data_IF_883814679898
#
_entry.id   IF_883814679898
#
_cell.length_a   1.000
_cell.length_b   1.000
_cell.length_c   1.000
_cell.angle_alpha   90.00
_cell.angle_beta   90.00
_cell.angle_gamma   90.00
#
_symmetry.space_group_name_H-M   'P 1'
#
loop_
_entity.id
_entity.type
_entity.pdbx_description
1 polymer ?
#
# COMPACT_ATOMS: atom_id res chain seq x y z
N UNK A 1 -8.24 26.36 -2.43
CA UNK A 1 -7.52 25.29 -2.95
C UNK A 1 -8.34 25.10 -4.75
N UNK A 2 -7.63 25.73 -5.55
CA UNK A 2 -7.98 25.73 -6.72
C UNK A 2 -7.83 24.07 -7.79
N UNK A 3 -9.09 23.61 -7.71
CA UNK A 3 -9.66 23.16 -8.56
C UNK A 3 -9.72 23.32 -10.38
N UNK A 4 -7.96 23.40 -10.73
CA UNK A 4 -7.69 23.51 -12.06
C UNK A 4 -9.17 22.15 -13.07
N UNK A 5 -9.97 22.68 -13.57
CA UNK A 5 -10.71 21.68 -14.33
C UNK A 5 -10.12 21.95 -15.60
N UNK A 6 -8.88 21.09 -15.95
CA UNK A 6 -8.22 20.81 -16.94
C UNK A 6 -9.01 19.93 -18.39
N UNK A 7 -9.96 20.75 -18.96
CA UNK A 7 -10.35 20.44 -20.30
C UNK A 7 -9.36 19.89 -21.54
N UNK A 8 -9.56 18.02 -21.85
CA UNK A 8 -8.34 17.90 -23.09
C UNK A 8 -9.36 17.38 -23.82
N UNK A 9 -9.78 18.29 -25.12
CA UNK A 9 -10.31 18.03 -25.63
C UNK A 9 -12.11 17.94 -25.51
N UNK A 10 -12.45 18.09 -24.74
CA UNK A 10 -13.83 18.19 -24.10
C UNK A 10 -14.54 17.21 -22.95
N UNK A 11 -12.86 16.26 -22.89
CA UNK A 11 -13.03 15.58 -21.85
C UNK A 11 -13.09 15.74 -20.26
N UNK A 12 -13.50 15.52 -19.20
CA UNK A 12 -13.40 15.72 -17.96
C UNK A 12 -12.09 15.06 -17.70
N UNK A 13 -11.22 15.70 -17.24
CA UNK A 13 -9.52 14.60 -17.12
C UNK A 13 -10.31 14.02 -15.66
N UNK A 14 -10.37 12.61 -15.68
CA UNK A 14 -10.72 11.95 -14.45
C UNK A 14 -9.27 11.79 -13.50
N UNK A 15 -8.98 12.12 -12.39
CA UNK A 15 -8.37 11.73 -11.05
C UNK A 15 -8.56 10.84 -10.68
N UNK A 16 -7.77 10.66 -9.77
CA UNK A 16 -7.29 9.48 -8.92
C UNK A 16 -8.29 10.19 -7.44
N UNK A 17 -9.10 9.21 -7.20
CA UNK A 17 -9.50 9.46 -5.98
C UNK A 17 -9.88 8.78 -4.64
N UNK A 18 -10.24 9.09 -3.61
CA UNK A 18 -10.17 7.66 -2.41
C UNK A 18 -11.11 6.13 -3.20
N UNK A 19 -12.21 7.12 -3.75
CA UNK A 19 -13.45 5.86 -4.14
C UNK A 19 -13.07 4.78 -5.68
N UNK A 20 -12.47 5.87 -6.09
CA UNK A 20 -11.81 5.15 -7.74
C UNK A 20 -11.05 4.25 -7.06
N UNK A 21 -9.83 4.28 -6.73
CA UNK A 21 -8.77 3.95 -6.02
C UNK A 21 -8.96 2.63 -4.91
N UNK A 22 -10.02 2.82 -4.21
CA UNK A 22 -10.72 1.57 -3.26
C UNK A 22 -11.35 0.95 -4.22
N UNK A 23 -11.91 1.14 -5.23
CA UNK A 23 -13.11 0.17 -6.48
C UNK A 23 -11.36 -0.49 -7.03
N UNK A 24 -10.47 0.06 -7.92
CA UNK A 24 -9.16 -0.48 -8.16
C UNK A 24 -8.69 -1.51 -7.59
N UNK A 25 -8.65 -1.43 -5.81
CA UNK A 25 -8.04 -2.44 -4.78
C UNK A 25 -9.12 -3.73 -4.76
N UNK A 26 -10.21 -3.46 -5.03
CA UNK A 26 -11.73 -4.37 -4.79
C UNK A 26 -10.95 -4.97 -6.21
N UNK A 27 -11.05 -4.57 -7.53
CA UNK A 27 -11.26 -5.07 -8.69
C UNK A 27 -9.76 -6.15 -8.57
N UNK A 28 -8.59 -5.76 -7.69
CA UNK A 28 -7.51 -7.12 -7.78
C UNK A 28 -7.95 -8.02 -6.36
N UNK A 29 -8.67 -7.75 -5.94
CA UNK A 29 -9.53 -8.56 -4.75
C UNK A 29 -8.71 -8.29 -3.49
N UNK A 30 -8.23 -7.26 -3.43
CA UNK A 30 -7.41 -6.52 -2.40
C UNK A 30 -9.10 -5.86 -1.59
N UNK A 31 -8.79 -6.06 -0.34
CA UNK A 31 -9.96 -4.93 0.64
C UNK A 31 -8.90 -4.47 1.47
N UNK A 32 -9.65 -3.45 2.21
CA UNK A 32 -8.88 -2.37 2.85
C UNK A 32 -8.95 -3.54 4.24
N UNK A 33 -9.95 -4.29 4.54
CA UNK A 33 -9.64 -5.34 6.07
C UNK A 33 -8.29 -6.38 6.31
N UNK A 34 -8.23 -6.31 4.59
CA UNK A 34 -7.13 -7.60 4.72
C UNK A 34 -5.96 -6.66 4.57
N UNK A 35 -5.55 -5.39 4.46
CA UNK A 35 -4.46 -4.82 5.07
C UNK A 35 -4.50 -4.38 6.14
N UNK A 36 -5.36 -3.90 6.63
CA UNK A 36 -5.38 -3.48 8.21
C UNK A 36 -5.41 -4.83 9.00
N UNK A 37 -5.47 -5.93 8.83
CA UNK A 37 -5.08 -7.58 9.58
C UNK A 37 -3.43 -7.67 9.19
N UNK A 38 -2.84 -7.33 8.36
CA UNK A 38 -1.62 -7.34 8.15
C UNK A 38 -0.95 -6.05 9.06
N UNK A 39 -1.57 -4.95 9.13
CA UNK A 39 -0.42 -4.04 9.61
C UNK A 39 -0.94 -3.82 11.33
N UNK A 40 -2.17 -4.62 12.11
CA UNK A 40 -2.77 -5.03 13.22
C UNK A 40 -1.58 -5.93 13.37
N UNK A 41 -1.78 -6.82 12.77
CA UNK A 41 -0.63 -8.17 13.12
C UNK A 41 0.73 -7.82 13.20
N UNK A 42 1.61 -6.55 12.77
CA UNK A 42 2.45 -5.96 13.65
C UNK A 42 2.71 -4.97 13.90
N UNK A 43 1.64 -4.33 14.90
CA UNK A 43 1.56 -3.23 15.31
C UNK A 43 1.52 -4.01 17.02
N UNK A 44 0.49 -4.84 16.91
CA UNK A 44 -0.65 -5.49 18.40
C UNK A 44 0.48 -5.71 19.82
N UNK A 45 1.90 -5.95 19.68
CA UNK A 45 2.68 -6.23 20.63
C UNK A 45 3.06 -5.32 21.09
N UNK A 46 3.28 -3.69 20.46
CA UNK A 46 3.61 -2.27 20.66
C UNK A 46 2.26 -1.30 20.79
N UNK A 47 1.53 -1.58 20.69
CA UNK A 47 0.30 -0.63 20.84
C UNK A 47 -0.64 -1.60 21.79
N UNK A 48 -0.71 -1.37 23.31
CA UNK A 48 -1.67 -1.82 23.78
C UNK A 48 -3.10 -1.12 23.55
N UNK A 49 -3.65 -2.46 23.78
CA UNK A 49 -5.49 -2.15 23.18
C UNK A 49 -5.59 -2.03 21.97
N UNK A 50 -4.46 -1.83 20.86
CA UNK A 50 -4.91 -1.79 19.46
C UNK A 50 -5.87 -2.67 18.66
N UNK A 51 -6.60 -2.31 17.68
CA UNK A 51 -8.09 -2.81 17.38
C UNK A 51 -7.61 -2.66 15.99
N UNK A 52 -7.80 -3.82 15.17
CA UNK A 52 -7.91 -3.61 13.46
C UNK A 52 -8.92 -2.36 12.44
N UNK A 53 -10.29 -2.45 13.82
CA UNK A 53 -11.07 -1.03 13.09
C UNK A 53 -10.21 0.38 13.39
N UNK A 54 -9.05 0.05 14.14
CA UNK A 54 -7.81 1.32 14.51
C UNK A 54 -7.06 1.10 13.15
N UNK A 55 -6.67 0.20 13.19
CA UNK A 55 -5.49 0.24 11.57
C UNK A 55 -6.38 0.46 10.19
N UNK A 56 -7.45 -0.16 10.33
CA UNK A 56 -8.55 0.21 9.04
C UNK A 56 -8.99 1.52 8.83
N UNK A 57 -8.86 2.36 10.03
CA UNK A 57 -9.23 3.72 9.55
C UNK A 57 -8.25 4.34 9.24
N UNK A 58 -6.24 4.02 10.04
CA UNK A 58 -5.39 4.39 9.47
C UNK A 58 -5.38 4.26 7.96
N UNK A 59 -5.43 2.72 7.75
CA UNK A 59 -5.30 2.45 6.06
C UNK A 59 -6.62 3.47 5.05
N UNK A 60 -7.13 3.87 5.54
CA UNK A 60 -8.20 4.63 4.84
C UNK A 60 -7.99 6.30 5.01
N UNK A 61 -7.35 6.44 5.60
CA UNK A 61 -6.34 7.89 5.69
C UNK A 61 -5.27 7.65 5.20
N UNK A 62 -5.05 6.78 5.33
CA UNK A 62 -3.67 6.48 4.30
C UNK A 62 -3.87 6.95 2.70
N UNK A 63 -4.86 5.98 2.17
CA UNK A 63 -4.86 6.47 1.05
C UNK A 63 -5.93 7.87 1.21
N UNK A 64 -6.37 8.73 1.45
CA UNK A 64 -7.03 9.85 0.85
C UNK A 64 -5.97 11.10 0.90
N UNK A 65 -4.55 10.31 0.92
CA UNK A 65 -3.64 10.96 0.13
C UNK A 65 -3.01 10.63 -1.36
N UNK A 66 -3.54 11.87 -1.92
CA UNK A 66 -3.04 11.88 -3.76
C UNK A 66 -1.70 11.16 -4.09
N UNK A 67 -0.80 11.53 -3.32
CA UNK A 67 0.71 10.44 -4.00
C UNK A 67 0.68 8.95 -4.28
N UNK A 68 -0.32 8.47 -2.87
CA UNK A 68 -0.72 6.93 -2.65
C UNK A 68 -1.71 6.34 -3.69
N UNK A 69 -2.49 7.32 -4.15
CA UNK A 69 -3.47 7.42 -4.79
C UNK A 69 -3.16 6.81 -6.48
N UNK A 70 -1.79 8.08 -6.76
CA UNK A 70 -0.93 7.69 -7.98
C UNK A 70 -0.24 6.62 -8.15
N UNK A 71 0.72 6.22 -6.98
CA UNK A 71 1.55 5.33 -6.86
C UNK A 71 1.05 3.60 -7.40
N UNK A 72 -0.47 3.85 -6.50
CA UNK A 72 -1.22 2.11 -6.28
C UNK A 72 -1.64 2.27 -7.61
N UNK A 73 -2.60 3.41 -8.17
CA UNK A 73 -3.17 3.02 -9.76
C UNK A 73 -1.95 2.98 -10.93
N UNK A 74 -0.83 3.50 -11.18
CA UNK A 74 0.72 3.68 -11.81
C UNK A 74 0.38 1.40 -11.51
N UNK A 75 1.60 1.18 -10.18
CA UNK A 75 1.60 -0.12 -9.76
C UNK A 75 0.16 -1.70 -10.38
N UNK A 76 -0.86 -1.30 -9.61
CA UNK A 76 -2.02 -2.31 -10.06
C UNK A 76 -2.23 -2.35 -12.01
N UNK A 77 -2.31 -0.83 -12.72
CA UNK A 77 -1.95 -0.90 -13.93
C UNK A 77 -1.04 -1.18 -14.72
N UNK A 78 0.45 -1.47 -14.30
CA UNK A 78 1.35 -2.38 -14.84
C UNK A 78 1.25 -4.13 -14.57
N UNK A 79 1.01 -4.78 -13.55
CA UNK A 79 0.25 -5.76 -13.22
C UNK A 79 -0.75 -5.69 -14.58
N UNK A 80 -1.99 -5.13 -14.50
CA UNK A 80 -2.73 -5.47 -15.64
C UNK A 80 -2.79 -5.82 -17.24
N UNK A 81 -1.76 -4.55 -17.63
CA UNK A 81 -1.18 -4.44 -18.55
C UNK A 81 -0.20 -5.86 -19.19
N UNK A 82 0.57 -6.13 -18.11
CA UNK A 82 1.71 -7.20 -17.99
C UNK A 82 0.56 -8.31 -18.12
N UNK A 83 -0.41 -8.61 -17.53
CA UNK A 83 -1.42 -9.99 -17.42
C UNK A 83 -1.93 -10.06 -18.88
N UNK A 84 -2.21 -8.61 -19.75
CA UNK A 84 -2.62 -8.86 -20.70
C UNK A 84 -1.63 -8.78 -22.32
N UNK A 85 -0.68 -9.13 -21.93
CA UNK A 85 0.68 -9.29 -22.77
C UNK A 85 0.15 -7.59 -23.74
N UNK A 86 0.55 -6.31 -22.83
CA UNK A 86 0.45 -5.52 -23.84
C UNK A 86 1.58 -4.14 -23.68
N UNK A 87 2.67 -4.76 -22.79
CA UNK A 87 4.07 -4.33 -22.47
C UNK A 87 5.23 -4.87 -23.45
N UNK A 88 6.05 -3.49 -23.56
CA UNK A 88 7.34 -3.84 -24.75
C UNK A 88 8.10 -4.68 -24.02
N UNK A 89 8.44 -5.74 -24.96
CA UNK A 89 9.82 -6.40 -23.88
C UNK A 89 11.07 -5.83 -24.29
N UNK A 90 11.78 -5.77 -23.59
CA UNK A 90 11.92 -6.42 -22.31
C UNK A 90 11.13 -6.14 -20.68
N UNK A 91 10.60 -5.30 -20.77
CA UNK A 91 9.49 -5.00 -19.65
C UNK A 91 8.29 -6.23 -19.43
N UNK A 92 7.60 -6.38 -20.26
CA UNK A 92 6.68 -7.72 -20.53
C UNK A 92 7.27 -8.59 -19.83
N UNK A 93 8.42 -9.36 -19.88
CA UNK A 93 9.24 -10.56 -19.33
C UNK A 93 9.42 -10.39 -17.67
N UNK A 94 10.06 -8.93 -17.75
CA UNK A 94 10.39 -8.59 -16.25
C UNK A 94 8.99 -8.77 -15.61
N UNK A 95 8.06 -7.92 -15.88
CA UNK A 95 7.09 -7.48 -14.41
C UNK A 95 6.41 -9.17 -14.50
N UNK A 96 6.02 -9.74 -15.84
CA UNK A 96 5.09 -11.27 -15.84
C UNK A 96 5.88 -12.15 -15.34
N UNK A 97 6.93 -12.25 -14.98
CA UNK A 97 7.51 -13.25 -14.34
C UNK A 97 8.21 -13.18 -12.84
N UNK A 98 7.97 -11.59 -12.35
CA UNK A 98 8.36 -11.20 -11.16
C UNK A 98 9.77 -11.45 -11.02
N UNK A 99 11.00 -10.67 -11.95
CA UNK A 99 12.24 -10.98 -12.15
C UNK A 99 12.77 -10.31 -10.75
N UNK A 100 13.89 -11.07 -9.96
CA UNK A 100 14.15 -10.89 -8.63
C UNK A 100 15.14 -9.47 -8.74
N UNK A 101 15.36 -9.50 -9.65
CA UNK A 101 16.15 -7.83 -9.82
C UNK A 101 16.03 -6.95 -10.46
N UNK A 102 14.35 -6.89 -10.93
CA UNK A 102 13.28 -5.35 -11.48
C UNK A 102 13.03 -4.52 -10.38
N UNK A 103 13.13 -4.50 -9.03
CA UNK A 103 13.53 -3.45 -8.35
C UNK A 103 12.60 -2.56 -8.27
N UNK A 104 11.60 -2.76 -9.45
CA UNK A 104 11.02 -1.08 -9.49
C UNK A 104 9.93 -1.49 -8.45
N UNK A 105 8.75 -3.06 -8.39
CA UNK A 105 8.05 -2.71 -7.51
C UNK A 105 7.90 -2.28 -5.87
N UNK A 106 9.15 -2.95 -5.05
CA UNK A 106 9.35 -2.81 -3.79
C UNK A 106 10.47 -1.10 -3.83
N UNK A 107 10.54 -0.94 -5.13
CA UNK A 107 11.07 0.58 -4.96
C UNK A 107 9.75 1.15 -4.92
N UNK A 108 8.04 1.43 -5.52
CA UNK A 108 7.46 1.99 -5.76
C UNK A 108 6.54 1.52 -4.07
N UNK A 109 6.93 0.53 -3.49
CA UNK A 109 6.72 0.14 -2.20
C UNK A 109 7.02 0.90 -0.94
N UNK A 110 8.85 0.79 -1.40
CA UNK A 110 9.46 1.44 -0.30
C UNK A 110 9.22 3.01 -0.44
N UNK A 111 8.68 3.60 -1.59
CA UNK A 111 8.13 5.39 -1.56
C UNK A 111 7.44 5.41 -0.57
N UNK A 112 5.79 4.62 -0.92
CA UNK A 112 4.97 4.71 -0.01
C UNK A 112 5.18 4.68 1.78
N UNK A 113 5.81 3.58 1.83
CA UNK A 113 6.49 3.46 3.20
C UNK A 113 7.26 4.37 4.07
N UNK A 114 8.67 5.06 3.56
CA UNK A 114 8.85 6.13 3.58
C UNK A 114 8.04 7.46 4.10
N UNK A 115 7.08 7.56 3.43
CA UNK A 115 6.38 8.92 3.66
C UNK A 115 5.83 8.74 5.30
N UNK A 116 5.81 7.82 6.15
CA UNK A 116 6.00 7.24 7.52
C UNK A 116 7.10 6.84 8.09
N UNK A 117 8.26 8.04 7.26
CA UNK A 117 9.34 7.51 8.35
C UNK A 117 10.08 5.83 8.70
N UNK A 118 10.86 5.79 9.40
CA UNK A 118 11.67 4.80 9.23
C UNK A 118 11.34 3.54 10.09
N UNK A 119 10.02 3.67 10.68
CA UNK A 119 8.72 2.48 10.94
C UNK A 119 8.53 2.02 9.94
N UNK A 120 7.80 2.83 8.82
CA UNK A 120 7.37 2.74 8.12
C UNK A 120 8.22 1.51 7.12
N UNK A 121 9.27 1.93 6.56
CA UNK A 121 10.42 1.50 6.22
C UNK A 121 10.69 -0.15 6.60
N UNK A 122 11.06 -0.35 7.60
CA UNK A 122 11.45 -1.33 8.62
C UNK A 122 10.14 -2.41 8.64
N UNK A 123 8.72 -2.15 8.47
CA UNK A 123 7.64 -2.60 8.62
C UNK A 123 7.53 -3.24 7.29
N UNK A 124 7.40 -2.46 6.12
CA UNK A 124 7.56 -2.73 4.68
C UNK A 124 8.72 -3.95 4.80
N UNK A 125 10.17 -3.38 4.53
CA UNK A 125 10.73 -4.89 4.54
C UNK A 125 10.67 -6.29 5.19
N UNK A 126 9.86 -5.91 6.31
CA UNK A 126 10.08 -7.02 7.11
C UNK A 126 8.50 -7.94 6.66
N UNK A 127 7.22 -7.35 6.40
CA UNK A 127 6.41 -7.79 6.17
C UNK A 127 6.28 -8.35 4.53
N UNK A 128 7.60 -7.63 3.52
CA UNK A 128 7.64 -8.13 1.94
C UNK A 128 8.51 -9.67 2.38
N UNK A 129 9.47 -9.47 2.95
CA UNK A 129 10.24 -10.85 4.10
C UNK A 129 9.62 -11.59 3.86
N UNK A 130 8.74 -11.56 4.41
CA UNK A 130 8.36 -12.93 5.39
C UNK A 130 6.58 -13.31 4.36
N UNK A 131 5.97 -12.33 3.62
CA UNK A 131 4.98 -12.98 3.20
C UNK A 131 3.67 -12.86 3.35
N UNK A 132 3.33 -11.89 4.80
CA UNK A 132 2.49 -12.65 5.81
C UNK A 132 0.86 -11.76 4.75
N UNK A 133 -0.08 -13.13 5.17
CA UNK A 133 -1.60 -12.79 4.79
C UNK A 133 -1.73 -12.29 3.35
N UNK A 134 -2.58 -11.83 2.99
CA UNK A 134 -2.57 -11.46 1.50
C UNK A 134 -1.33 -11.18 1.01
N UNK A 135 -0.38 -10.46 1.13
CA UNK A 135 0.77 -10.49 0.79
C UNK A 135 1.54 -11.76 0.16
N UNK A 136 1.50 -12.58 0.91
CA UNK A 136 2.19 -14.27 0.40
C UNK A 136 0.83 -14.80 -0.09
N UNK A 137 -0.17 -14.37 -0.48
CA UNK A 137 -1.17 -14.99 -1.11
C UNK A 137 -1.13 -14.45 -3.01
N UNK A 138 -1.43 -13.48 -2.77
CA UNK A 138 -0.20 -11.85 -4.14
C UNK A 138 0.63 -13.07 -4.66
N UNK A 139 2.08 -12.94 -3.89
CA UNK A 139 2.83 -13.40 -4.48
C UNK A 139 3.02 -14.90 -5.32
N UNK A 140 2.10 -15.80 -4.27
CA UNK A 140 2.19 -17.37 -4.64
C UNK A 140 1.11 -17.59 -5.55
N UNK A 141 0.10 -16.43 -5.48
CA UNK A 141 -1.00 -16.59 -7.26
C UNK A 141 0.34 -16.43 -8.58
N UNK A 142 0.71 -14.84 -8.41
CA UNK A 142 1.49 -14.48 -9.29
C UNK A 142 2.69 -15.74 -9.78
N UNK A 143 2.95 -16.57 -8.77
CA UNK A 143 3.98 -17.68 -9.02
C UNK A 143 3.26 -18.80 -9.33
N UNK A 144 2.39 -18.99 -9.33
CA UNK A 144 1.36 -20.40 -9.34
C UNK A 144 0.15 -20.34 -10.73
N UNK A 145 -0.17 -19.41 -10.99
CA UNK A 145 -1.27 -18.83 -11.84
C UNK A 145 -0.57 -18.19 -13.42
N UNK A 146 -1.33 -18.03 -14.00
CA UNK A 146 -1.69 -16.58 -15.40
C UNK A 146 -1.41 -14.95 -14.56
N UNK A 147 -1.43 -15.26 -13.43
CA UNK A 147 -2.27 -13.58 -12.92
C UNK A 147 -0.90 -12.82 -12.22
N UNK A 148 -0.43 -12.16 -12.92
CA UNK A 148 0.69 -11.00 -12.80
C UNK A 148 0.34 -10.17 -11.61
N UNK A 149 1.23 -10.08 -10.59
CA UNK A 149 1.16 -9.63 -9.34
C UNK A 149 2.05 -9.23 -8.56
N UNK A 150 3.31 -8.68 -9.43
CA UNK A 150 4.40 -8.41 -9.31
C UNK A 150 4.64 -6.99 -8.62
N UNK A 151 3.71 -6.04 -8.57
CA UNK A 151 3.60 -5.15 -8.01
C UNK A 151 2.30 -4.95 -6.82
N UNK A 152 1.27 -5.72 -6.78
CA UNK A 152 0.28 -5.88 -6.25
C UNK A 152 0.51 -6.32 -4.79
N UNK A 153 1.37 -7.16 -4.17
CA UNK A 153 1.58 -7.88 -2.79
C UNK A 153 2.43 -6.39 -2.29
N UNK A 154 3.61 -5.64 -2.84
CA UNK A 154 4.10 -4.67 -2.57
C UNK A 154 3.25 -3.55 -2.20
N UNK A 155 2.56 -3.28 -3.09
CA UNK A 155 1.50 -2.08 -2.68
C UNK A 155 0.97 -2.68 -1.10
N UNK A 156 0.06 -4.12 -0.93
CA UNK A 156 -0.35 -4.18 0.36
C UNK A 156 0.53 -4.22 0.94
N UNK A 157 1.78 -4.78 1.40
CA UNK A 157 3.11 -4.44 2.08
C UNK A 157 3.11 -3.14 2.38
N UNK A 158 3.19 -2.36 1.71
CA UNK A 158 3.37 -0.82 1.69
C UNK A 158 2.26 -0.63 2.40
N UNK A 159 1.14 -0.24 2.11
CA UNK A 159 -0.17 0.19 2.82
C UNK A 159 -0.39 -0.57 3.96
N UNK A 160 0.09 -1.43 4.42
CA UNK A 160 -0.01 -2.35 5.64
C UNK A 160 0.61 -1.85 6.60
N UNK A 161 2.41 -1.63 6.23
CA UNK A 161 3.41 -0.80 7.01
C UNK A 161 3.38 0.45 6.89
N UNK A 162 2.74 1.59 5.99
CA UNK A 162 2.43 2.61 6.81
C UNK A 162 1.31 2.85 7.33
N UNK A 163 0.02 2.25 7.53
CA UNK A 163 -1.11 1.97 8.77
C UNK A 163 -0.63 1.81 10.36
N UNK A 164 0.59 1.27 9.46
CA UNK A 164 0.61 0.21 11.14
C UNK A 164 1.88 1.36 12.18
N UNK A 165 2.86 2.15 11.15
CA UNK A 165 3.46 3.45 11.55
C UNK A 165 2.32 4.51 11.93
N UNK A 166 1.82 4.53 11.08
CA UNK A 166 0.55 5.80 11.46
C UNK A 166 0.20 5.37 13.49
N UNK A 167 -0.73 4.21 13.18
CA UNK A 167 -1.53 4.04 14.78
C UNK A 167 -0.56 4.01 15.85
N UNK A 168 1.19 3.64 15.32
CA UNK A 168 2.60 3.49 16.04
C UNK A 168 2.81 4.86 16.31
N UNK A 169 2.82 6.44 15.70
CA UNK A 169 2.87 7.33 16.23
C UNK A 169 1.91 7.70 17.04
N UNK A 170 0.54 7.94 16.37
CA UNK A 170 -0.13 7.76 17.38
C UNK A 170 -0.11 7.53 18.72
N UNK A 171 -0.13 6.42 18.62
CA UNK A 171 0.08 6.21 20.69
C UNK A 171 1.34 6.39 21.01
N UNK A 172 2.38 6.78 20.48
CA UNK A 172 3.64 7.39 21.27
C UNK A 172 3.37 9.07 21.43
N UNK A 173 2.84 10.17 20.43
CA UNK A 173 1.96 11.34 21.31
C UNK A 173 1.22 10.93 22.00
N UNK A 174 0.33 9.83 22.32
CA UNK A 174 -0.71 10.27 23.11
C UNK A 174 0.29 9.60 24.68
N UNK A 175 1.01 8.73 24.40
CA UNK A 175 1.49 8.24 25.87
C UNK A 175 2.75 9.46 26.21
N UNK A 176 3.74 10.15 25.85
CA UNK A 176 4.25 11.18 25.62
C UNK A 176 3.37 12.23 26.49
N UNK A 177 2.26 13.03 26.11
CA UNK A 177 1.14 13.53 26.84
C UNK A 177 1.05 13.37 28.28
N UNK A 178 0.48 11.86 28.23
CA UNK A 178 0.44 11.64 29.50
C UNK A 178 1.27 11.39 30.81
N UNK A 179 2.56 11.73 30.15
CA UNK A 179 3.85 11.71 30.94
C UNK A 179 4.03 13.05 31.08
N UNK A 180 3.87 13.97 30.00
CA UNK A 180 3.93 15.40 30.62
C UNK A 180 3.11 15.86 31.69
N UNK A 181 2.12 15.39 31.81
CA UNK A 181 0.85 15.88 32.69
C UNK A 181 1.13 14.98 34.01
N UNK A 182 2.72 14.49 34.02
CA UNK A 182 2.18 13.97 35.70
C UNK A 182 3.62 14.75 36.71
N UNK A 183 4.54 15.64 35.54
CA UNK A 183 5.56 16.28 36.24
C UNK A 183 4.81 17.53 36.92
N UNK A 184 3.54 18.18 36.50
CA UNK A 184 3.15 19.17 37.06
C UNK A 184 2.16 18.99 38.53
#
# INVERSE_FOLDING_TARGET
MYILDKTVGGEIMQYATYENTVEKLNRHHITLREIAIIGYDSEKSYVPGLTIEQVEEAVISVLHKRVFQHQIWVALELDRVAEAHLLESPLQDLVENDDTLFGVDETLGTAIAMSFDTIGVTNYGYIDKIKVGLVGELDRKGKTTAAVTTFADDIVGALAAAAASKVAHKYAAGTNRTVSNLDD
#
